data_IF_564583311945
#
_entry.id   IF_564583311945
#
_cell.length_a   1.000
_cell.length_b   1.000
_cell.length_c   1.000
_cell.angle_alpha   90.00
_cell.angle_beta   90.00
_cell.angle_gamma   90.00
#
_symmetry.space_group_name_H-M   'P 1'
#
loop_
_entity.id
_entity.type
_entity.pdbx_description
1 polymer ?
#
# COMPACT_ATOMS: atom_id res chain seq x y z
N UNK A 1 5.79 -0.44 -23.00
CA UNK A 1 6.23 -1.53 -21.64
C UNK A 1 7.37 -1.72 -21.47
N UNK A 2 8.05 -1.78 -20.42
CA UNK A 2 9.49 -1.66 -20.39
C UNK A 2 10.29 -2.78 -21.16
N UNK A 3 11.38 -2.20 -21.10
CA UNK A 3 12.22 -3.12 -22.15
C UNK A 3 13.14 -4.42 -20.59
N UNK A 4 12.78 -5.95 -21.52
CA UNK A 4 12.85 -6.95 -20.27
C UNK A 4 14.20 -6.85 -19.96
N UNK A 5 15.30 -6.51 -21.34
CA UNK A 5 16.53 -7.03 -20.79
C UNK A 5 17.27 -5.95 -19.95
N UNK A 6 16.72 -4.39 -19.64
CA UNK A 6 17.33 -3.78 -19.16
C UNK A 6 17.84 -3.42 -17.58
N UNK A 7 18.53 -3.39 -17.35
CA UNK A 7 19.52 -2.90 -15.65
C UNK A 7 18.27 -2.85 -14.90
N UNK A 8 17.09 -1.77 -15.26
CA UNK A 8 16.33 -1.04 -14.65
C UNK A 8 15.05 -2.21 -14.58
N UNK A 9 14.90 -3.13 -15.50
CA UNK A 9 13.69 -4.06 -15.40
C UNK A 9 14.33 -5.10 -14.63
N UNK A 10 15.86 -5.61 -15.05
CA UNK A 10 16.44 -6.57 -13.95
C UNK A 10 16.61 -6.51 -12.67
N UNK A 11 17.15 -5.15 -12.26
CA UNK A 11 16.91 -4.43 -10.35
C UNK A 11 15.73 -4.16 -9.88
N UNK A 12 14.98 -3.60 -10.53
CA UNK A 12 13.46 -3.63 -9.91
C UNK A 12 12.81 -4.73 -9.85
N UNK A 13 13.10 -5.12 -8.67
CA UNK A 13 12.21 -6.34 -7.85
C UNK A 13 11.57 -5.81 -6.90
N UNK A 14 9.89 -6.08 -6.82
CA UNK A 14 9.27 -5.98 -5.43
C UNK A 14 9.63 -6.79 -4.52
N UNK A 15 9.54 -6.66 -3.18
CA UNK A 15 10.12 -7.42 -2.23
C UNK A 15 9.64 -6.68 -0.71
N UNK A 16 9.07 -7.59 -0.05
CA UNK A 16 8.58 -6.81 1.29
C UNK A 16 10.16 -6.52 2.07
N UNK A 17 10.39 -5.19 2.32
CA UNK A 17 11.79 -4.82 3.42
C UNK A 17 11.60 -5.69 4.78
N UNK A 18 12.56 -6.45 4.84
CA UNK A 18 12.57 -6.98 6.36
C UNK A 18 14.03 -6.69 6.76
N UNK A 19 14.91 -5.75 6.39
CA UNK A 19 15.97 -5.51 6.15
C UNK A 19 16.13 -3.85 6.92
N UNK A 20 15.23 -3.01 7.90
CA UNK A 20 14.59 -2.02 8.18
C UNK A 20 14.86 -2.38 10.00
N UNK A 21 15.02 -1.30 10.48
CA UNK A 21 14.84 -1.03 11.97
C UNK A 21 13.61 -0.19 12.48
N UNK A 22 13.24 -0.72 13.61
CA UNK A 22 11.98 -0.48 14.13
C UNK A 22 11.43 1.54 14.24
N UNK A 23 12.85 2.28 14.02
CA UNK A 23 12.42 3.72 14.16
C UNK A 23 12.04 3.97 12.66
N UNK A 24 12.52 2.99 11.43
CA UNK A 24 12.48 3.69 10.26
C UNK A 24 11.31 2.90 9.57
N UNK A 25 10.68 1.84 10.37
CA UNK A 25 10.16 1.46 9.76
C UNK A 25 8.25 2.41 10.62
N UNK A 26 8.94 2.62 11.51
CA UNK A 26 7.62 3.84 12.15
C UNK A 26 7.49 5.16 11.34
N UNK A 27 8.41 5.66 10.99
CA UNK A 27 9.00 6.60 10.35
C UNK A 27 8.10 6.86 9.26
N UNK A 28 8.26 5.80 8.13
CA UNK A 28 7.77 5.47 7.10
C UNK A 28 6.08 5.54 6.96
N UNK A 29 5.82 4.60 8.04
CA UNK A 29 4.17 4.63 8.44
C UNK A 29 3.89 5.57 8.81
N UNK A 30 4.43 6.32 9.57
CA UNK A 30 4.05 7.85 10.26
C UNK A 30 3.91 8.63 8.74
N UNK A 31 4.85 8.84 8.10
CA UNK A 31 5.08 9.65 6.93
C UNK A 31 4.20 9.28 5.88
N UNK A 32 4.01 8.25 5.75
CA UNK A 32 2.42 7.55 4.94
C UNK A 32 1.04 8.10 5.06
N UNK A 33 0.86 7.90 6.81
CA UNK A 33 -0.72 8.07 7.55
C UNK A 33 -0.67 10.01 7.08
N UNK A 34 0.58 10.54 6.99
CA UNK A 34 0.83 12.20 7.04
C UNK A 34 0.35 12.34 5.30
N UNK A 35 0.74 11.85 4.87
CA UNK A 35 0.88 12.13 3.59
C UNK A 35 -0.59 11.56 2.80
N UNK A 36 -1.06 10.32 3.05
CA UNK A 36 -2.64 10.01 2.73
C UNK A 36 -3.52 11.09 3.42
N UNK A 37 -3.57 11.46 4.46
CA UNK A 37 -4.39 12.63 4.98
C UNK A 37 -4.24 13.72 4.30
N UNK A 38 -3.13 14.53 3.87
CA UNK A 38 -2.54 15.65 3.45
C UNK A 38 -3.62 15.36 1.98
N UNK A 39 -3.55 14.46 1.48
CA UNK A 39 -4.09 15.02 0.19
C UNK A 39 -5.87 14.23 0.21
N UNK A 40 -6.25 14.19 1.42
CA UNK A 40 -7.53 13.87 1.89
C UNK A 40 -7.66 12.69 1.00
N UNK A 41 -7.25 11.28 0.88
CA UNK A 41 -7.64 9.96 0.43
C UNK A 41 -8.67 9.47 1.62
N UNK A 42 -9.48 8.30 1.25
CA UNK A 42 -10.40 7.99 1.26
C UNK A 42 -10.30 6.35 0.64
N UNK A 43 -10.44 5.34 2.30
CA UNK A 43 -10.72 3.86 1.93
C UNK A 43 -9.36 3.34 2.04
N UNK A 44 -8.44 3.44 0.73
CA UNK A 44 -7.54 2.85 0.54
C UNK A 44 -6.16 3.60 -0.84
N UNK A 45 -5.01 3.47 -0.52
CA UNK A 45 -4.13 4.10 -1.36
C UNK A 45 -3.08 3.88 -1.03
N UNK A 46 -1.72 3.91 -1.82
CA UNK A 46 -0.48 3.58 -1.42
C UNK A 46 -0.22 4.64 -1.81
N UNK A 47 1.03 5.01 -0.82
CA UNK A 47 2.08 6.23 -0.81
C UNK A 47 3.28 5.56 -1.17
N UNK A 48 4.06 5.72 -1.93
CA UNK A 48 5.09 5.68 -2.49
C UNK A 48 6.33 7.01 -2.24
N UNK A 49 7.17 5.82 -1.52
CA UNK A 49 8.63 6.81 -0.77
C UNK A 49 9.66 6.67 -1.20
N UNK A 50 10.66 7.23 -1.07
CA UNK A 50 12.38 6.65 -1.30
C UNK A 50 12.76 6.88 0.00
N UNK A 51 13.82 5.62 0.41
CA UNK A 51 14.31 5.91 1.59
C UNK A 51 16.01 6.14 1.32
N UNK A 52 16.52 7.16 1.71
CA UNK A 52 17.92 7.54 1.83
C UNK A 52 19.25 6.60 2.57
N UNK A 53 20.14 6.22 2.40
CA UNK A 53 21.24 5.51 2.90
C UNK A 53 21.56 6.40 4.49
N UNK A 54 21.10 7.77 4.62
CA UNK A 54 21.13 8.52 5.61
C UNK A 54 19.69 8.53 6.50
N UNK A 55 18.57 7.53 5.90
CA UNK A 55 17.35 7.79 7.22
C UNK A 55 16.48 8.38 6.61
N UNK A 56 16.77 9.33 5.14
CA UNK A 56 15.75 10.53 5.09
C UNK A 56 14.46 9.77 4.09
N UNK A 57 13.10 10.16 4.62
CA UNK A 57 12.08 9.95 4.21
C UNK A 57 11.69 10.85 2.73
N UNK A 58 11.25 10.56 1.26
CA UNK A 58 11.04 11.59 0.65
C UNK A 58 9.58 10.62 -0.17
N UNK A 59 8.36 11.62 -0.10
CA UNK A 59 7.32 11.23 -0.41
C UNK A 59 7.10 11.48 -2.19
N UNK A 60 6.97 10.43 -2.90
CA UNK A 60 7.14 10.43 -4.55
C UNK A 60 5.57 10.33 -5.07
N UNK A 61 4.56 9.78 -4.75
CA UNK A 61 3.18 9.43 -4.87
C UNK A 61 2.35 9.20 -4.17
N UNK A 62 1.16 10.24 -3.75
CA UNK A 62 0.28 9.24 -3.44
C UNK A 62 -0.58 8.72 -4.02
N UNK A 63 -1.38 7.31 -4.58
CA UNK A 63 -1.77 6.82 -5.38
C UNK A 63 -3.21 6.38 -4.67
N UNK A 64 -4.46 6.89 -5.22
CA UNK A 64 -5.36 6.39 -4.97
C UNK A 64 -6.30 5.47 -5.15
N UNK A 65 -5.76 4.56 -6.19
CA UNK A 65 -6.37 3.77 -6.53
C UNK A 65 -5.10 2.68 -7.08
N UNK A 66 -4.24 2.10 -5.99
CA UNK A 66 -3.16 1.05 -6.67
C UNK A 66 -3.94 0.01 -7.57
N UNK A 67 -2.78 -0.80 -7.95
CA UNK A 67 -3.20 -1.70 -8.45
C UNK A 67 -3.08 -3.26 -7.90
N UNK A 68 -4.83 -3.56 -7.44
CA UNK A 68 -5.52 -4.69 -6.88
C UNK A 68 -4.79 -5.80 -7.01
N UNK A 69 -3.92 -6.05 -8.21
CA UNK A 69 -3.70 -7.42 -8.37
C UNK A 69 -3.03 -8.51 -7.52
N UNK A 70 -3.88 -9.89 -7.10
CA UNK A 70 -3.56 -10.49 -6.21
C UNK A 70 -2.00 -10.65 -5.90
N UNK A 71 -0.74 -10.47 -7.38
CA UNK A 71 0.44 -10.64 -7.25
C UNK A 71 1.42 -9.37 -7.30
N UNK A 72 0.67 -7.90 -6.85
CA UNK A 72 1.48 -6.84 -6.69
C UNK A 72 1.91 -6.24 -5.54
N UNK A 73 2.23 -5.15 -5.02
CA UNK A 73 2.79 -4.63 -3.73
C UNK A 73 1.81 -4.51 -2.80
N UNK A 74 0.45 -4.15 -3.63
CA UNK A 74 -0.91 -3.19 -2.62
C UNK A 74 -0.87 -4.95 -1.68
N UNK A 75 -1.45 -6.04 -2.39
CA UNK A 75 -1.80 -7.09 -2.11
C UNK A 75 -0.51 -7.77 -0.96
N UNK A 76 0.27 -8.01 -1.54
CA UNK A 76 1.90 -8.60 -0.76
C UNK A 76 1.92 -7.42 0.70
N UNK A 77 1.44 -6.26 0.99
CA UNK A 77 1.67 -5.67 1.93
C UNK A 77 0.36 -5.89 3.34
N UNK A 78 -0.68 -6.03 2.13
CA UNK A 78 -1.68 -6.32 2.87
C UNK A 78 -1.58 -7.76 3.56
N UNK A 79 -1.03 -9.43 2.33
CA UNK A 79 -0.77 -10.01 3.35
C UNK A 79 0.39 -10.18 4.33
N UNK A 80 1.55 -8.99 4.00
CA UNK A 80 2.38 -9.11 5.08
C UNK A 80 1.73 -8.57 6.49
N UNK A 81 0.61 -8.09 6.49
CA UNK A 81 -0.67 -7.27 7.39
C UNK A 81 -1.24 -8.47 8.16
N UNK A 82 -1.35 -9.89 7.60
CA UNK A 82 -2.21 -10.80 7.91
C UNK A 82 -3.50 -10.72 7.39
N UNK A 83 -3.53 -9.85 6.66
CA UNK A 83 -4.73 -10.24 5.47
C UNK A 83 -4.96 -10.73 4.22
N UNK A 84 -5.41 -11.55 3.58
CA UNK A 84 -5.82 -12.43 2.74
C UNK A 84 -6.01 -11.35 1.66
N UNK A 85 -6.20 -11.98 -0.14
CA UNK A 85 -6.69 -11.18 -0.87
C UNK A 85 -8.62 -10.93 -0.55
N UNK A 86 -8.93 -11.73 -0.34
CA UNK A 86 -10.39 -11.78 -0.52
C UNK A 86 -10.74 -11.16 0.91
N UNK A 87 -9.76 -10.57 2.18
CA UNK A 87 -10.29 -10.23 3.41
C UNK A 87 -9.73 -8.43 2.58
N UNK A 88 -8.58 -8.50 2.09
CA UNK A 88 -8.34 -7.16 1.44
C UNK A 88 -9.35 -6.04 0.76
N UNK A 89 -9.98 -7.15 -0.38
CA UNK A 89 -11.17 -6.54 -1.28
C UNK A 89 -12.41 -6.18 -0.41
N UNK A 90 -12.46 -7.11 0.09
CA UNK A 90 -13.63 -7.53 1.22
C UNK A 90 -14.08 -5.86 2.37
N UNK A 91 -12.55 -5.83 2.75
CA UNK A 91 -12.80 -4.12 3.72
C UNK A 91 -12.44 -3.14 2.63
N UNK A 92 -12.30 -2.75 1.69
CA UNK A 92 -12.34 -2.26 0.39
C UNK A 92 -13.81 -2.18 0.19
N UNK A 93 -14.78 -2.88 0.06
CA UNK A 93 -16.08 -2.61 -0.84
C UNK A 93 -17.15 -2.35 0.59
N UNK A 94 -16.20 -3.02 1.92
CA UNK A 94 -17.18 -2.67 2.87
C UNK A 94 -16.59 -1.09 3.44
N UNK A 95 -15.47 -0.51 3.52
CA UNK A 95 -15.49 0.90 3.32
C UNK A 95 -16.46 1.77 2.65
N UNK A 96 -16.12 1.26 0.95
CA UNK A 96 -16.99 2.34 0.37
C UNK A 96 -18.69 2.34 0.84
N UNK A 97 -19.10 1.37 1.04
CA UNK A 97 -20.64 0.68 1.28
C UNK A 97 -20.98 1.65 2.33
N UNK A 98 -19.81 1.64 3.62
CA UNK A 98 -20.26 2.47 4.94
C UNK A 98 -20.37 3.45 4.39
N UNK A 99 -19.50 4.05 3.80
CA UNK A 99 -18.93 5.42 3.03
C UNK A 99 -20.67 6.12 2.50
N UNK A 100 -20.76 4.94 1.58
CA UNK A 100 -21.95 5.45 0.42
C UNK A 100 -23.37 4.72 1.54
N UNK A 101 -23.52 4.61 2.41
CA UNK A 101 -24.23 4.34 3.67
C UNK A 101 -24.89 3.42 3.15
N UNK A 102 -24.38 2.61 1.69
CA UNK A 102 -25.50 1.33 1.50
C UNK A 102 -25.61 0.00 2.63
N UNK A 103 -26.61 -0.21 2.80
CA UNK A 103 -26.44 -1.56 3.76
C UNK A 103 -26.03 -2.98 3.52
N UNK A 104 -24.46 -3.27 4.07
CA UNK A 104 -24.06 -4.38 3.63
C UNK A 104 -24.73 -5.47 4.92
N UNK A 105 -25.15 -6.54 3.69
CA UNK A 105 -25.74 -8.02 4.81
C UNK A 105 -24.12 -8.15 5.27
N UNK A 106 -24.44 -7.87 6.89
CA UNK A 106 -23.44 -8.66 7.05
C UNK A 106 -22.95 -10.28 7.46
N UNK A 107 -21.41 -10.36 6.92
CA UNK A 107 -21.22 -11.37 6.59
C UNK A 107 -21.23 -12.01 7.95
N UNK A 108 -21.90 -12.90 8.85
CA UNK A 108 -21.92 -13.48 9.47
C UNK A 108 -20.61 -14.70 9.73
N UNK A 109 -20.09 -14.36 10.30
CA UNK A 109 -18.96 -15.59 10.62
C UNK A 109 -18.82 -17.08 10.45
#
# INVERSE_FOLDING_TARGET
KFERESRAYKLTKSKIADDLDEATVQKLSDTALAAYRAVKLRDYGRIDMRLTPEGEVYVIEANPNPWLSSKHEFAMAAKKSGRNYTQLIGEIVELAAHRGKIRTKSSTA
#
